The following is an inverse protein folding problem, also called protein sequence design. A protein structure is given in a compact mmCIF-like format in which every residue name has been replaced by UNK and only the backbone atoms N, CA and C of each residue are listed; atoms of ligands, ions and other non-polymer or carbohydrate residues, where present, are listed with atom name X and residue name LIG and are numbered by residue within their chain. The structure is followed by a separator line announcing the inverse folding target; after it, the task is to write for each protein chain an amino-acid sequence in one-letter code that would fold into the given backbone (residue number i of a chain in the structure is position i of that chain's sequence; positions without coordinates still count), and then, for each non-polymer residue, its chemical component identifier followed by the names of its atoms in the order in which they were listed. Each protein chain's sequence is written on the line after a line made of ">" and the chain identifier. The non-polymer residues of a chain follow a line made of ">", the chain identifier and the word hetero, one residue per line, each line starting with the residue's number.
data_IF_430779568106
#
_entry.id   IF_430779568106
#
_cell.length_a   1.000
_cell.length_b   1.000
_cell.length_c   1.000
_cell.angle_alpha   90.00
_cell.angle_beta   90.00
_cell.angle_gamma   90.00
#
_symmetry.space_group_name_H-M   'P 1'
#
loop_
_entity.id
_entity.type
_entity.pdbx_description
1 polymer ?
#
# COMPACT_ATOMS: atom_id res chain seq x y z
N UNK A 1 3.06 19.11 3.34
CA UNK A 1 4.11 19.71 2.62
C UNK A 1 5.37 19.94 3.88
N UNK A 2 6.40 19.31 4.07
CA UNK A 2 7.71 19.70 4.91
C UNK A 2 7.98 21.43 4.18
N UNK A 3 7.61 22.22 5.31
CA UNK A 3 8.49 23.32 4.33
C UNK A 3 9.54 23.62 4.13
N UNK A 4 10.53 24.35 3.37
CA UNK A 4 11.60 24.15 3.50
C UNK A 4 12.72 24.30 4.76
N UNK A 5 12.22 25.18 5.46
CA UNK A 5 12.58 25.07 7.10
C UNK A 5 12.67 23.99 7.52
N UNK A 6 11.20 23.02 7.31
CA UNK A 6 11.64 21.83 7.88
C UNK A 6 12.20 20.87 7.40
N UNK A 7 12.51 20.73 6.34
CA UNK A 7 13.42 19.74 5.80
C UNK A 7 15.27 20.25 6.07
N UNK A 8 15.31 21.14 5.94
CA UNK A 8 16.64 21.74 6.84
C UNK A 8 17.14 21.65 7.93
N UNK A 9 16.14 21.65 9.31
CA UNK A 9 16.19 21.44 10.77
C UNK A 9 15.89 19.74 10.78
N UNK A 10 14.93 19.10 9.98
CA UNK A 10 14.95 17.98 10.21
C UNK A 10 16.55 17.18 9.72
N UNK A 11 17.09 17.96 8.99
CA UNK A 11 18.47 16.75 8.13
C UNK A 11 19.37 17.72 9.43
N UNK A 12 19.34 18.70 9.75
CA UNK A 12 20.20 19.36 10.60
C UNK A 12 20.42 18.31 11.54
N UNK A 13 19.02 18.41 12.98
CA UNK A 13 18.95 17.51 14.17
C UNK A 13 19.30 16.09 13.87
N UNK A 14 18.67 15.77 12.99
CA UNK A 14 18.58 13.81 12.83
C UNK A 14 20.53 13.86 12.94
N UNK A 15 20.83 14.81 12.03
CA UNK A 15 22.60 14.26 11.68
C UNK A 15 23.39 14.68 12.78
N UNK A 16 22.68 15.45 13.53
CA UNK A 16 23.22 15.97 14.59
C UNK A 16 23.21 15.00 15.58
N UNK A 17 22.08 14.55 16.34
CA UNK A 17 22.65 13.60 17.08
C UNK A 17 22.30 12.16 16.29
N UNK A 18 22.65 11.68 15.73
CA UNK A 18 23.66 10.49 14.99
C UNK A 18 24.95 10.47 15.12
N UNK A 19 25.31 11.58 14.84
CA UNK A 19 26.95 12.08 15.03
C UNK A 19 27.00 12.02 16.72
N UNK A 20 26.49 12.94 17.92
CA UNK A 20 26.96 12.65 18.86
C UNK A 20 26.50 11.44 19.62
N UNK A 21 25.66 10.29 18.88
CA UNK A 21 25.69 9.03 19.77
C UNK A 21 26.71 7.85 19.11
N UNK A 22 27.22 8.45 18.52
CA UNK A 22 28.51 7.97 18.16
C UNK A 22 29.99 8.25 18.17
N UNK A 23 30.27 8.13 18.94
CA UNK A 23 31.63 8.66 19.30
C UNK A 23 32.92 8.62 18.40
N UNK A 24 32.69 7.28 17.94
CA UNK A 24 34.10 6.41 17.05
C UNK A 24 33.87 7.60 15.88
N UNK A 25 32.78 8.32 15.16
CA UNK A 25 32.80 9.13 14.15
C UNK A 25 34.01 9.67 14.18
N UNK A 26 35.24 10.06 14.59
CA UNK A 26 36.20 10.35 14.79
C UNK A 26 36.51 12.06 13.98
N UNK A 27 35.81 11.60 12.46
CA UNK A 27 35.99 12.32 11.51
C UNK A 27 35.17 13.55 11.51
N UNK A 28 33.28 13.09 11.49
CA UNK A 28 32.84 13.82 11.79
C UNK A 28 32.04 14.60 12.93
N UNK A 29 32.81 13.74 13.97
CA UNK A 29 33.13 14.67 15.48
C UNK A 29 33.89 15.61 15.36
N UNK A 30 34.96 15.89 14.37
CA UNK A 30 35.77 16.93 14.12
C UNK A 30 35.00 18.30 14.44
N UNK A 31 35.55 19.72 14.64
CA UNK A 31 35.35 20.75 14.09
C UNK A 31 35.04 20.95 12.48
N UNK A 32 33.79 21.39 11.91
CA UNK A 32 33.37 21.37 10.33
C UNK A 32 33.74 22.78 9.92
N UNK A 33 34.58 22.64 8.86
CA UNK A 33 34.68 24.11 7.95
C UNK A 33 33.35 24.88 7.42
N UNK A 34 32.22 24.47 7.19
CA UNK A 34 31.34 24.64 7.55
C UNK A 34 29.83 23.93 8.14
N UNK A 35 28.92 24.55 8.83
CA UNK A 35 28.09 23.92 9.71
C UNK A 35 26.65 24.86 9.83
N UNK A 36 26.30 25.06 8.42
CA UNK A 36 24.71 25.65 8.83
C UNK A 36 23.78 24.10 8.67
N UNK A 37 22.31 24.93 8.66
CA UNK A 37 21.43 23.90 8.40
C UNK A 37 21.01 23.31 7.31
N UNK A 38 21.58 24.21 6.31
CA UNK A 38 21.43 23.87 4.50
C UNK A 38 22.55 22.68 4.12
N UNK A 39 24.07 23.54 4.61
CA UNK A 39 24.99 22.78 4.53
C UNK A 39 25.93 22.56 5.35
N UNK A 40 26.54 21.78 5.33
CA UNK A 40 27.66 21.02 6.27
C UNK A 40 29.19 20.70 5.44
N UNK A 41 30.25 21.40 6.14
CA UNK A 41 31.32 20.75 5.39
C UNK A 41 32.04 19.98 6.19
N UNK A 42 32.42 18.84 5.92
CA UNK A 42 33.41 18.24 7.15
C UNK A 42 34.91 18.23 7.35
N UNK A 43 35.66 18.25 8.43
CA UNK A 43 37.25 18.19 8.24
C UNK A 43 37.99 17.13 7.33
N UNK A 44 37.41 16.03 6.63
CA UNK A 44 37.43 15.26 5.98
C UNK A 44 37.25 15.72 4.28
N UNK A 45 36.94 16.75 3.98
CA UNK A 45 36.61 17.52 2.58
C UNK A 45 34.93 16.94 2.14
N UNK A 46 34.63 16.13 3.07
CA UNK A 46 33.20 15.53 2.15
C UNK A 46 32.30 16.81 3.09
N UNK A 47 31.47 16.74 2.02
CA UNK A 47 29.68 17.49 2.41
C UNK A 47 28.87 17.32 2.19
N UNK A 48 27.98 17.25 3.12
CA UNK A 48 25.76 17.13 3.10
C UNK A 48 25.27 18.25 2.95
N UNK A 49 24.49 18.85 1.37
CA UNK A 49 23.70 19.46 1.47
C UNK A 49 22.81 18.98 1.14
N UNK A 50 21.67 19.88 2.08
CA UNK A 50 20.27 19.06 1.86
C UNK A 50 19.15 20.46 1.03
N UNK A 51 18.30 19.33 0.34
CA UNK A 51 17.43 19.98 -0.14
C UNK A 51 16.24 19.79 0.02
N UNK A 52 15.28 20.01 -0.84
CA UNK A 52 13.68 19.39 -0.23
C UNK A 52 13.09 19.56 -2.08
N UNK A 53 11.94 18.63 -2.03
CA UNK A 53 11.41 17.80 -3.08
C UNK A 53 11.50 19.80 -4.26
N UNK A 54 11.25 19.16 -5.05
CA UNK A 54 11.29 20.08 -6.11
C UNK A 54 11.77 22.05 -6.26
N UNK A 55 12.98 21.73 -4.92
CA UNK A 55 14.33 22.54 -5.03
C UNK A 55 15.33 22.32 -5.65
N UNK A 56 16.24 23.34 -5.94
CA UNK A 56 17.43 23.78 -6.54
C UNK A 56 18.24 22.74 -6.22
N UNK A 57 18.55 21.70 -6.77
CA UNK A 57 19.51 20.47 -6.14
C UNK A 57 20.49 20.59 -7.69
N UNK A 58 20.02 20.84 -8.56
CA UNK A 58 20.66 21.27 -10.07
C UNK A 58 22.06 22.04 -9.87
N UNK A 59 23.37 20.94 -10.19
CA UNK A 59 24.84 20.93 -10.40
C UNK A 59 25.22 20.67 -8.93
N UNK A 60 24.57 19.70 -8.48
CA UNK A 60 25.48 19.37 -7.03
C UNK A 60 26.38 18.53 -6.99
N UNK A 61 26.15 17.61 -8.07
CA UNK A 61 27.13 16.56 -8.80
C UNK A 61 27.65 15.17 -7.44
N UNK A 62 26.50 15.14 -6.94
CA UNK A 62 26.77 14.31 -5.70
C UNK A 62 27.27 12.56 -5.54
N UNK A 63 28.06 12.52 -4.91
CA UNK A 63 28.83 10.67 -4.55
C UNK A 63 27.02 10.50 -4.18
N UNK A 64 26.59 10.60 -3.22
CA UNK A 64 25.17 9.88 -2.76
C UNK A 64 23.87 11.07 -2.70
N UNK A 65 22.85 10.40 -3.18
CA UNK A 65 21.72 11.32 -3.03
C UNK A 65 20.81 10.57 -2.11
N UNK A 66 19.92 11.21 -1.19
CA UNK A 66 19.04 10.85 -0.56
C UNK A 66 18.07 11.33 -0.39
N UNK A 67 16.67 10.28 -0.87
CA UNK A 67 15.55 11.49 -1.19
C UNK A 67 14.77 10.05 0.27
N UNK A 68 14.20 11.31 1.40
CA UNK A 68 13.29 10.32 2.06
C UNK A 68 12.21 11.01 2.42
N UNK A 69 11.44 10.06 3.10
CA UNK A 69 10.12 10.45 3.28
C UNK A 69 9.56 11.29 1.62
N UNK A 70 9.58 11.54 1.03
CA UNK A 70 9.47 12.16 -0.35
C UNK A 70 8.07 12.33 -0.97
N UNK A 71 7.37 10.84 -0.26
CA UNK A 71 5.37 11.25 -0.51
C UNK A 71 5.20 10.88 0.77
N UNK A 72 4.21 12.19 0.87
CA UNK A 72 3.10 12.26 1.99
C UNK A 72 1.52 11.51 1.56
N UNK A 73 0.47 11.44 3.23
CA UNK A 73 -0.35 10.94 2.23
C UNK A 73 -1.49 12.12 2.10
N UNK A 74 -1.17 13.43 2.36
CA UNK A 74 -2.27 14.14 1.00
C UNK A 74 -1.21 15.69 0.83
N UNK A 75 -0.60 14.83 0.06
CA UNK A 75 -0.04 15.76 -0.94
C UNK A 75 1.33 16.28 -1.16
N UNK A 76 2.40 16.31 -1.68
CA UNK A 76 3.44 16.87 -2.46
C UNK A 76 3.99 16.60 -3.81
N UNK A 77 2.29 16.59 -4.50
CA UNK A 77 2.42 16.61 -5.86
C UNK A 77 1.66 15.14 -6.59
N UNK A 78 1.75 15.09 -7.52
CA UNK A 78 0.88 13.39 -8.56
C UNK A 78 2.65 12.46 -8.52
N UNK A 79 2.07 11.68 -8.29
CA UNK A 79 3.16 10.21 -7.83
C UNK A 79 4.17 10.75 -9.51
N UNK A 80 3.67 10.83 -10.39
CA UNK A 80 4.02 11.09 -11.73
C UNK A 80 4.95 12.45 -11.85
N UNK A 81 4.51 13.17 -10.70
CA UNK A 81 5.30 14.34 -11.03
C UNK A 81 6.67 14.51 -10.44
N UNK A 82 6.69 13.51 -9.06
CA UNK A 82 7.48 13.34 -8.15
C UNK A 82 8.63 12.19 -8.76
N UNK A 83 8.00 11.63 -9.46
CA UNK A 83 8.76 10.59 -10.35
C UNK A 83 9.71 11.03 -11.39
N UNK A 84 9.17 12.24 -12.32
CA UNK A 84 9.80 13.06 -13.08
C UNK A 84 10.97 14.08 -12.92
N UNK A 85 10.43 14.74 -11.61
CA UNK A 85 11.23 15.26 -10.39
C UNK A 85 13.00 14.37 -10.35
N UNK A 86 12.29 13.32 -10.22
CA UNK A 86 13.48 12.17 -9.74
C UNK A 86 14.08 12.08 -10.54
N UNK A 87 13.89 11.68 -11.82
CA UNK A 87 14.25 10.76 -12.78
C UNK A 87 14.96 11.59 -13.75
N UNK A 88 14.37 13.13 -14.08
CA UNK A 88 14.77 14.24 -15.18
C UNK A 88 15.41 15.21 -14.35
N UNK A 89 15.62 15.38 -13.38
CA UNK A 89 16.32 16.32 -12.50
C UNK A 89 17.25 16.13 -10.97
N UNK A 90 16.85 15.04 -10.79
CA UNK A 90 17.76 14.67 -9.55
C UNK A 90 18.88 13.68 -9.84
N UNK A 91 18.58 12.17 -10.15
CA UNK A 91 19.39 11.77 -10.82
C UNK A 91 20.17 11.84 -11.64
N UNK A 92 20.28 12.58 -12.17
CA UNK A 92 21.47 13.42 -13.18
C UNK A 92 22.15 13.83 -12.24
N UNK A 93 21.75 14.43 -11.51
CA UNK A 93 22.88 15.35 -10.35
C UNK A 93 24.09 13.91 -9.94
N UNK A 94 23.80 12.73 -9.65
CA UNK A 94 24.76 11.72 -9.31
C UNK A 94 25.69 11.57 -10.28
N UNK A 95 26.77 11.71 -9.80
CA UNK A 95 28.13 10.88 -10.35
C UNK A 95 28.15 9.34 -10.96
N UNK A 96 28.67 9.06 -12.04
CA UNK A 96 28.67 7.64 -12.77
C UNK A 96 29.28 7.00 -11.88
N UNK A 97 29.97 6.94 -10.51
CA UNK A 97 30.14 6.20 -9.72
C UNK A 97 29.78 6.19 -7.82
N UNK A 98 28.58 7.14 -8.29
CA UNK A 98 27.89 7.46 -7.05
C UNK A 98 26.42 6.79 -6.74
N UNK A 99 25.77 6.95 -5.96
CA UNK A 99 24.38 6.10 -5.32
C UNK A 99 23.43 6.81 -5.56
N UNK A 100 22.08 6.81 -5.63
CA UNK A 100 20.71 6.94 -4.87
C UNK A 100 20.24 6.09 -4.19
N UNK A 101 19.57 6.78 -2.65
CA UNK A 101 18.99 6.01 -1.59
C UNK A 101 17.65 6.66 -1.67
N UNK A 102 16.73 6.06 -2.03
CA UNK A 102 15.59 6.30 -1.82
C UNK A 102 14.68 5.34 -0.40
N UNK A 103 14.53 6.04 0.53
CA UNK A 103 13.90 5.46 2.01
C UNK A 103 12.64 6.72 2.09
N UNK A 104 11.75 5.74 2.97
CA UNK A 104 10.63 6.08 3.63
C UNK A 104 9.58 4.82 3.92
N UNK A 105 8.35 5.39 4.31
CA UNK A 105 7.35 4.91 4.59
C UNK A 105 6.02 4.82 3.49
N UNK A 106 6.33 3.22 2.79
CA UNK A 106 4.70 3.17 1.21
C UNK A 106 3.07 3.70 2.10
N UNK A 107 2.64 4.74 1.34
CA UNK A 107 1.31 4.87 1.66
C UNK A 107 0.16 4.67 1.07
N UNK A 108 0.22 4.01 -0.16
CA UNK A 108 -0.78 3.99 -0.93
C UNK A 108 -0.06 2.50 -2.04
N UNK A 109 -0.59 1.55 -2.85
CA UNK A 109 0.10 0.43 -2.99
C UNK A 109 0.35 1.33 -4.24
N UNK A 110 0.00 2.63 -4.99
CA UNK A 110 0.37 3.28 -6.51
C UNK A 110 1.65 4.24 -6.48
N UNK A 111 2.23 4.45 -4.89
CA UNK A 111 3.13 4.90 -4.67
C UNK A 111 4.36 5.08 -5.77
N UNK A 112 5.59 5.86 -5.41
CA UNK A 112 7.09 5.89 -6.09
C UNK A 112 7.50 4.61 -6.28
N UNK A 113 7.40 3.77 -5.09
CA UNK A 113 8.16 2.38 -4.27
C UNK A 113 7.60 1.75 -5.01
N UNK A 114 6.27 1.25 -5.83
CA UNK A 114 6.10 0.36 -6.74
C UNK A 114 6.51 0.67 -8.21
N UNK A 115 7.52 1.66 -8.92
CA UNK A 115 7.98 2.08 -9.57
C UNK A 115 8.88 1.62 -9.58
N UNK A 116 10.00 1.80 -8.84
CA UNK A 116 11.66 1.50 -8.26
C UNK A 116 10.96 -0.12 -7.82
N UNK A 117 10.25 -0.26 -7.79
CA UNK A 117 10.56 -1.82 -7.07
C UNK A 117 10.86 -2.78 -8.44
N UNK A 118 10.24 -2.41 -10.13
CA UNK A 118 10.97 -3.09 -10.83
C UNK A 118 11.86 -2.16 -11.77
N UNK A 119 12.13 -1.25 -11.74
CA UNK A 119 12.64 -0.48 -12.06
C UNK A 119 14.66 -0.97 -12.29
N UNK A 120 14.96 -1.30 -13.32
CA UNK A 120 16.30 -1.60 -14.14
C UNK A 120 17.55 -0.62 -13.07
N UNK A 121 18.16 -1.63 -12.37
CA UNK A 121 19.20 -0.90 -11.70
C UNK A 121 18.86 -0.17 -10.54
N UNK A 122 17.96 -0.59 -9.93
CA UNK A 122 17.49 -0.35 -8.31
C UNK A 122 17.61 -1.83 -7.75
N UNK A 123 17.76 -2.13 -6.52
CA UNK A 123 17.48 -2.90 -5.36
C UNK A 123 16.81 -2.55 -4.57
N UNK A 124 15.66 -2.89 -4.45
CA UNK A 124 14.41 -2.93 -3.79
C UNK A 124 14.61 -4.17 -2.56
N UNK A 125 13.82 -3.18 -0.99
CA UNK A 125 13.93 -3.89 -0.16
C UNK A 125 13.02 -3.22 0.96
N UNK A 126 12.58 -4.18 1.84
CA UNK A 126 11.08 -3.87 2.34
C UNK A 126 11.45 -3.74 3.87
N UNK A 127 11.80 -3.36 5.02
CA UNK A 127 11.84 -3.21 6.32
C UNK A 127 10.96 -2.91 7.46
N UNK A 128 9.24 -3.87 7.57
CA UNK A 128 8.75 -3.97 8.14
C UNK A 128 9.24 -4.22 9.91
N UNK A 129 8.72 -3.37 10.70
CA UNK A 129 8.68 -3.42 12.31
C UNK A 129 8.54 -4.92 12.65
N UNK A 130 7.39 -5.46 12.07
CA UNK A 130 6.66 -7.21 12.22
C UNK A 130 6.99 -8.16 10.87
N UNK A 131 8.05 -8.56 11.29
CA UNK A 131 8.34 -9.34 9.88
C UNK A 131 6.91 -10.69 9.50
N UNK A 132 6.39 -11.35 10.83
CA UNK A 132 5.46 -12.06 10.51
C UNK A 132 4.30 -11.40 9.66
N UNK A 133 4.17 -10.64 10.27
CA UNK A 133 2.54 -9.67 9.84
C UNK A 133 2.80 -9.38 8.01
N UNK A 134 3.93 -9.06 7.63
CA UNK A 134 4.55 -8.55 6.35
C UNK A 134 4.58 -9.82 5.45
N UNK A 135 4.95 -11.24 5.74
CA UNK A 135 5.24 -12.20 5.74
C UNK A 135 3.71 -12.87 5.31
N UNK A 136 2.72 -12.66 6.52
CA UNK A 136 1.64 -13.42 6.02
C UNK A 136 0.75 -12.55 5.19
N UNK A 137 1.10 -11.33 4.63
CA UNK A 137 0.79 -10.58 3.59
C UNK A 137 0.72 -10.97 2.13
N UNK A 138 2.16 -10.91 1.94
CA UNK A 138 2.85 -10.94 0.18
C UNK A 138 3.75 -12.37 0.38
N UNK A 139 3.58 -13.14 1.29
CA UNK A 139 4.37 -14.52 1.24
C UNK A 139 3.82 -15.09 -0.02
N UNK A 140 3.06 -14.88 -0.86
CA UNK A 140 2.53 -15.43 -2.11
C UNK A 140 2.77 -14.84 -2.90
N UNK A 141 3.81 -13.51 -2.92
CA UNK A 141 3.95 -12.65 -4.10
C UNK A 141 5.19 -13.16 -4.86
N UNK A 142 5.16 -13.28 -6.16
CA UNK A 142 6.30 -13.39 -6.77
C UNK A 142 7.79 -13.23 -6.53
N UNK A 143 7.85 -12.04 -6.49
CA UNK A 143 9.24 -11.30 -5.60
C UNK A 143 9.24 -11.53 -4.36
N UNK A 144 8.45 -11.58 -3.28
CA UNK A 144 8.64 -12.17 -1.72
C UNK A 144 10.65 -11.89 -1.24
N UNK A 145 10.69 -13.09 -1.71
CA UNK A 145 12.03 -13.64 -1.29
C UNK A 145 13.07 -12.12 -2.04
N UNK A 146 12.70 -11.55 -2.80
CA UNK A 146 13.85 -10.48 -3.69
C UNK A 146 13.51 -8.68 -2.28
N UNK A 147 12.31 -8.85 -1.89
CA UNK A 147 12.13 -7.40 -1.17
C UNK A 147 12.09 -7.70 0.30
N UNK A 148 12.00 -9.06 0.65
CA UNK A 148 11.98 -9.42 2.50
C UNK A 148 13.91 -8.92 2.76
N UNK A 149 13.57 -8.57 3.72
CA UNK A 149 15.08 -8.61 4.39
C UNK A 149 15.46 -9.34 4.91
N UNK A 150 17.01 -9.50 5.08
CA UNK A 150 17.79 -10.52 5.89
C UNK A 150 17.38 -10.70 7.08
N UNK A 151 16.55 -12.06 7.43
CA UNK A 151 16.47 -12.81 8.75
C UNK A 151 17.46 -12.03 10.39
N UNK A 152 18.67 -11.90 9.84
CA UNK A 152 19.96 -11.41 10.79
C UNK A 152 19.14 -9.56 11.80
N UNK A 153 18.43 -9.09 10.69
CA UNK A 153 17.98 -8.22 11.29
C UNK A 153 16.88 -8.09 11.72
N UNK A 154 16.23 -8.95 12.44
CA UNK A 154 15.07 -9.65 12.83
C UNK A 154 15.51 -10.31 14.58
N UNK A 155 14.59 -10.22 15.21
CA UNK A 155 15.09 -10.50 16.55
C UNK A 155 13.00 -11.83 17.26
N UNK A 156 13.33 -12.40 17.53
CA UNK A 156 12.40 -13.36 17.94
C UNK A 156 12.14 -12.74 19.44
N UNK A 157 10.76 -12.53 19.64
CA UNK A 157 10.51 -11.62 21.11
C UNK A 157 9.10 -11.97 21.54
N UNK A 158 8.63 -11.92 22.62
CA UNK A 158 6.89 -12.64 23.04
C UNK A 158 5.94 -11.38 22.57
N UNK A 159 5.21 -12.14 21.86
CA UNK A 159 3.98 -11.24 20.45
C UNK A 159 3.15 -10.33 22.25
N UNK A 160 3.19 -9.47 21.98
CA UNK A 160 2.21 -9.01 22.62
C UNK A 160 0.63 -8.72 22.32
N UNK A 161 0.47 -9.09 21.69
CA UNK A 161 -1.35 -9.41 21.44
C UNK A 161 -1.93 -10.65 21.25
N UNK A 162 -0.99 -12.04 21.34
CA UNK A 162 -1.17 -13.57 22.04
C UNK A 162 -0.09 -13.54 22.71
N UNK A 163 -0.86 -14.44 23.95
CA UNK A 163 -0.10 -15.02 25.14
C UNK A 163 0.27 -16.31 24.63
N UNK A 164 1.93 -16.79 24.73
CA UNK A 164 2.24 -17.61 24.46
C UNK A 164 2.49 -17.77 22.87
N UNK A 165 2.57 -17.22 22.35
CA UNK A 165 3.30 -16.82 20.84
C UNK A 165 4.50 -15.97 20.82
N UNK A 166 5.40 -15.89 19.83
CA UNK A 166 6.34 -15.12 19.36
C UNK A 166 6.45 -14.27 18.20
N UNK A 167 6.80 -13.37 17.75
CA UNK A 167 7.57 -12.63 16.93
C UNK A 167 8.15 -12.00 16.03
N UNK A 168 9.08 -11.82 15.38
CA UNK A 168 9.99 -11.21 14.84
C UNK A 168 10.20 -9.52 14.21
N UNK A 169 11.29 -9.21 15.68
CA UNK A 169 10.88 -7.66 15.24
C UNK A 169 12.23 -7.34 14.78
N UNK A 170 11.97 -5.82 13.91
CA UNK A 170 13.24 -5.33 13.71
C UNK A 170 13.38 -4.08 14.82
N UNK A 171 15.07 -4.32 15.19
CA UNK A 171 15.28 -3.56 16.21
C UNK A 171 14.77 -3.13 17.67
N UNK A 172 13.98 -4.40 18.37
CA UNK A 172 13.32 -4.01 19.67
C UNK A 172 14.02 -2.98 20.59
N UNK A 173 15.49 -2.36 20.51
CA UNK A 173 15.85 -1.87 21.53
C UNK A 173 15.20 -0.49 20.99
N UNK A 174 15.03 -0.27 19.82
CA UNK A 174 14.28 1.12 19.11
C UNK A 174 12.97 1.03 19.44
N UNK A 175 11.87 0.05 19.14
CA UNK A 175 10.62 0.15 19.15
C UNK A 175 10.23 -1.65 19.75
N UNK A 176 10.47 -1.53 20.77
CA UNK A 176 10.16 -2.78 21.44
C UNK A 176 8.33 -3.51 21.36
N UNK A 177 8.32 -4.67 21.75
CA UNK A 177 6.35 -5.48 21.42
C UNK A 177 5.31 -4.34 22.25
N UNK A 178 6.29 -4.05 24.01
CA UNK A 178 5.05 -3.35 24.34
C UNK A 178 4.95 -1.74 23.86
N UNK A 179 5.91 -1.07 23.60
CA UNK A 179 5.46 0.08 22.38
C UNK A 179 5.24 0.08 21.33
N UNK A 180 5.10 -1.12 21.08
CA UNK A 180 3.82 -1.46 19.38
C UNK A 180 2.38 -1.69 19.58
N UNK A 181 2.43 -2.70 21.07
CA UNK A 181 0.89 -2.57 21.43
C UNK A 181 0.36 -1.33 21.83
N UNK A 182 0.98 -0.57 22.63
CA UNK A 182 0.65 1.02 22.91
C UNK A 182 0.16 1.59 21.79
N UNK A 183 1.41 2.01 20.74
CA UNK A 183 0.53 2.32 19.96
C UNK A 183 -0.44 1.78 19.20
N UNK A 184 -0.52 0.98 18.30
CA UNK A 184 -1.85 0.13 17.63
C UNK A 184 -3.10 -0.05 18.61
N UNK A 185 -2.76 0.94 20.26
CA UNK A 185 -3.80 0.87 21.32
C UNK A 185 -4.48 2.37 20.65
N UNK A 186 -3.78 2.98 19.99
CA UNK A 186 -4.00 4.67 20.52
C UNK A 186 -4.32 5.18 18.47
N UNK A 187 -4.03 3.78 17.66
CA UNK A 187 -4.53 4.14 16.12
C UNK A 187 -5.66 2.98 15.52
N UNK A 188 -6.10 3.13 14.41
CA UNK A 188 -6.52 2.66 13.73
C UNK A 188 -6.31 1.77 13.17
N UNK A 189 -6.45 0.04 13.46
CA UNK A 189 -5.55 -1.40 12.99
C UNK A 189 -4.64 -0.97 11.32
N UNK A 190 -5.88 -0.66 10.51
CA UNK A 190 -5.33 -0.65 9.52
C UNK A 190 -4.10 0.13 9.13
N UNK A 191 -3.94 1.85 9.66
CA UNK A 191 -3.15 2.99 10.33
C UNK A 191 -1.86 2.05 10.86
N UNK A 192 -1.86 1.19 11.40
CA UNK A 192 -1.07 0.58 12.74
C UNK A 192 0.16 0.17 11.95
N UNK A 193 -0.86 -1.31 10.97
CA UNK A 193 -0.27 -1.98 10.00
C UNK A 193 0.37 -1.18 8.71
N UNK A 194 -0.17 -0.30 7.97
CA UNK A 194 0.22 0.17 6.79
C UNK A 194 1.84 0.82 7.78
N UNK A 195 1.85 1.78 8.64
CA UNK A 195 2.76 2.85 9.39
C UNK A 195 4.12 1.52 9.74
N UNK A 196 3.94 0.37 10.26
CA UNK A 196 5.10 -0.16 10.94
C UNK A 196 5.09 -1.40 10.63
N UNK A 197 4.14 -2.28 9.37
CA UNK A 197 4.56 -3.42 9.10
C UNK A 197 4.88 -2.77 7.44
N UNK A 198 4.33 -2.22 6.51
CA UNK A 198 4.25 -1.26 5.24
C UNK A 198 3.19 -2.51 4.59
N UNK A 199 2.11 -2.43 5.39
CA UNK A 199 1.21 -3.96 5.06
C UNK A 199 -0.43 -2.48 4.79
N UNK A 200 -0.16 -2.68 3.65
CA UNK A 200 -1.73 -1.71 3.32
C UNK A 200 -2.62 -2.45 3.05
N UNK A 201 -3.60 -2.95 3.99
CA UNK A 201 -4.62 -3.72 4.42
C UNK A 201 -5.97 -2.73 3.88
N UNK A 202 -6.75 -2.68 3.41
CA UNK A 202 -8.15 -2.30 2.53
C UNK A 202 -7.74 -0.82 2.35
N UNK A 203 -6.59 -0.49 1.88
CA UNK A 203 -6.32 0.28 1.20
C UNK A 203 -6.44 0.06 -0.88
N UNK A 204 -6.62 -0.45 -1.14
CA UNK A 204 -7.40 -1.09 -2.21
C UNK A 204 -9.14 -1.43 -1.46
N UNK A 205 -10.15 -0.81 -1.89
CA UNK A 205 -11.12 -0.26 -1.38
C UNK A 205 -12.08 -1.56 -1.21
N UNK A 206 -11.92 -2.49 -0.70
CA UNK A 206 -12.51 -3.74 -0.27
C UNK A 206 -13.69 -2.68 0.62
N UNK A 207 -15.24 -2.07 0.40
CA UNK A 207 -15.85 -1.96 1.11
C UNK A 207 -16.11 -2.94 2.28
N UNK A 208 -16.02 -4.13 2.05
CA UNK A 208 -16.42 -5.34 2.68
C UNK A 208 -15.64 -6.52 3.14
N UNK A 209 -15.50 -6.99 3.83
CA UNK A 209 -14.43 -8.44 3.88
C UNK A 209 -14.77 -9.66 3.21
N UNK A 210 -13.21 -9.83 2.58
CA UNK A 210 -13.62 -10.83 1.56
C UNK A 210 -13.93 -12.65 2.70
N UNK A 211 -14.04 -12.58 3.97
CA UNK A 211 -14.80 -13.28 4.56
C UNK A 211 -16.46 -13.45 4.55
N UNK A 212 -16.58 -12.21 4.70
CA UNK A 212 -18.67 -11.93 4.75
C UNK A 212 -18.81 -11.88 3.13
N UNK A 213 -17.90 -12.36 1.77
CA UNK A 213 -18.28 -12.62 0.60
C UNK A 213 -18.28 -14.56 0.60
N UNK A 214 -17.78 -14.45 1.15
CA UNK A 214 -17.39 -16.29 1.52
C UNK A 214 -18.34 -16.82 2.22
N UNK A 215 -18.85 -16.66 3.43
CA UNK A 215 -19.74 -17.28 3.98
C UNK A 215 -20.88 -17.72 3.57
N UNK A 216 -21.63 -18.41 3.49
CA UNK A 216 -22.46 -18.96 2.55
C UNK A 216 -24.03 -18.19 3.77
N UNK A 217 -24.62 -17.93 2.81
CA UNK A 217 -25.93 -17.20 3.45
C UNK A 217 -26.75 -18.24 3.52
N UNK A 218 -28.05 -18.32 4.94
CA UNK A 218 -28.60 -19.01 5.84
C UNK A 218 -29.89 -18.91 4.99
N UNK A 219 -30.51 -18.95 3.86
CA UNK A 219 -31.43 -18.95 3.17
C UNK A 219 -30.95 -19.68 1.78
N UNK A 220 -29.91 -20.37 1.79
CA UNK A 220 -29.34 -20.76 0.60
C UNK A 220 -29.01 -19.60 -0.89
N UNK A 221 -28.51 -18.63 -0.33
CA UNK A 221 -28.07 -17.37 -1.58
C UNK A 221 -26.60 -18.11 -1.97
N UNK A 222 -26.19 -17.96 -3.21
CA UNK A 222 -24.91 -18.56 -3.68
C UNK A 222 -24.12 -17.39 -3.75
N UNK A 223 -22.75 -18.01 -3.37
CA UNK A 223 -21.57 -17.23 -3.05
C UNK A 223 -20.90 -17.03 -4.57
N UNK A 224 -19.70 -16.51 -5.11
CA UNK A 224 -19.62 -16.11 -6.56
C UNK A 224 -18.52 -17.48 -7.18
N UNK A 225 -18.38 -18.58 -6.55
CA UNK A 225 -17.76 -19.37 -6.89
C UNK A 225 -18.57 -20.68 -6.61
N UNK A 226 -18.52 -21.91 -7.96
CA UNK A 226 -18.63 -22.91 -7.84
C UNK A 226 -20.13 -23.76 -7.42
N UNK A 227 -20.98 -22.92 -7.29
CA UNK A 227 -22.16 -23.46 -7.19
C UNK A 227 -23.76 -22.89 -7.60
N UNK A 228 -24.48 -23.36 -8.71
CA UNK A 228 -25.54 -22.72 -9.33
C UNK A 228 -26.73 -22.13 -8.92
N UNK A 229 -27.15 -21.00 -8.64
CA UNK A 229 -28.08 -19.87 -8.17
C UNK A 229 -29.43 -20.85 -7.90
N UNK A 230 -30.37 -20.89 -6.81
CA UNK A 230 -31.95 -21.09 -6.55
C UNK A 230 -32.37 -20.41 -7.53
N UNK A 231 -32.77 -21.41 -8.84
CA UNK A 231 -33.90 -21.51 -10.42
C UNK A 231 -35.27 -20.76 -10.41
N UNK A 232 -35.57 -20.85 -8.60
CA UNK A 232 -36.97 -20.16 -8.74
C UNK A 232 -37.10 -18.47 -7.84
N UNK A 233 -37.14 -17.51 -9.05
CA UNK A 233 -37.42 -16.37 -8.31
C UNK A 233 -38.33 -15.91 -8.51
N UNK A 234 -39.42 -16.44 -7.87
CA UNK A 234 -41.47 -15.61 -8.03
C UNK A 234 -41.06 -14.84 -6.75
N UNK A 235 -41.20 -12.92 -6.89
CA UNK A 235 -41.18 -12.55 -5.46
C UNK A 235 -42.79 -12.62 -5.14
N UNK A 236 -42.69 -12.92 -3.95
CA UNK A 236 -44.11 -12.98 -3.06
C UNK A 236 -44.85 -11.90 -3.06
N UNK A 237 -46.07 -11.63 -2.81
CA UNK A 237 -46.80 -10.20 -3.20
C UNK A 237 -45.83 -9.03 -2.11
N UNK A 238 -45.56 -8.12 -2.59
CA UNK A 238 -44.86 -7.01 -1.27
C UNK A 238 -42.89 -7.26 -1.61
N UNK A 239 -43.13 -8.22 -2.16
CA UNK A 239 -41.36 -8.77 -2.54
C UNK A 239 -40.60 -8.39 -3.90
N UNK A 240 -39.97 -8.02 -4.44
CA UNK A 240 -39.36 -7.56 -5.33
C UNK A 240 -37.93 -8.70 -5.95
N UNK A 241 -38.10 -8.77 -7.19
CA UNK A 241 -36.72 -8.95 -7.85
C UNK A 241 -35.90 -8.05 -8.59
N UNK A 242 -34.55 -7.75 -8.46
CA UNK A 242 -34.14 -6.60 -8.70
C UNK A 242 -32.67 -7.10 -9.80
N UNK A 243 -32.55 -6.33 -10.90
CA UNK A 243 -31.61 -7.12 -12.04
C UNK A 243 -30.57 -5.57 -11.87
N UNK A 244 -29.42 -5.65 -10.94
CA UNK A 244 -28.14 -4.56 -11.96
C UNK A 244 -27.56 -4.81 -12.65
N UNK A 245 -26.85 -4.32 -13.52
CA UNK A 245 -25.96 -4.58 -15.02
C UNK A 245 -24.87 -3.25 -14.56
N UNK A 246 -23.60 -3.61 -14.48
CA UNK A 246 -22.46 -2.75 -14.75
C UNK A 246 -21.92 -3.02 -16.07
N UNK A 247 -22.16 -2.45 -17.81
CA UNK A 247 -21.98 -2.34 -18.79
C UNK A 247 -20.12 -1.96 -18.73
N UNK A 248 -19.85 -3.34 -19.10
CA UNK A 248 -18.21 -2.88 -19.57
C UNK A 248 -18.46 -3.65 -20.91
N UNK A 249 -17.83 -3.43 -22.42
CA UNK A 249 -17.62 -3.69 -23.65
C UNK A 249 -16.29 -4.06 -24.17
N UNK A 250 -15.07 -4.09 -23.40
CA UNK A 250 -14.01 -4.25 -23.76
C UNK A 250 -13.59 -5.67 -23.75
N UNK A 251 -13.25 -6.14 -24.80
CA UNK A 251 -12.62 -7.24 -25.48
C UNK A 251 -11.28 -7.84 -24.49
N UNK A 252 -10.84 -6.58 -23.97
CA UNK A 252 -9.50 -7.33 -23.24
C UNK A 252 -9.55 -6.23 -21.90
N UNK A 253 -10.48 -5.59 -21.49
CA UNK A 253 -10.60 -5.13 -20.15
C UNK A 253 -11.86 -5.55 -19.80
N UNK A 254 -11.90 -4.58 -18.80
CA UNK A 254 -13.21 -5.30 -17.30
C UNK A 254 -15.20 -5.97 -18.40
N UNK A 255 -14.85 -6.91 -17.04
CA UNK A 255 -16.33 -7.40 -17.42
C UNK A 255 -17.26 -6.86 -17.47
N UNK A 256 -17.94 -7.25 -18.27
CA UNK A 256 -19.91 -7.49 -18.10
C UNK A 256 -20.45 -7.59 -16.94
N UNK A 257 -21.00 -6.99 -16.04
CA UNK A 257 -21.44 -7.68 -15.08
C UNK A 257 -22.55 -7.46 -14.42
N UNK A 258 -23.38 -8.66 -14.19
CA UNK A 258 -24.84 -8.60 -13.61
C UNK A 258 -24.87 -9.13 -12.28
N UNK A 259 -26.41 -8.96 -11.65
CA UNK A 259 -26.33 -9.54 -10.48
C UNK A 259 -28.01 -9.20 -10.26
N UNK A 260 -28.37 -10.33 -9.81
CA UNK A 260 -29.76 -10.13 -9.71
C UNK A 260 -29.96 -10.61 -7.66
N UNK A 261 -31.16 -9.75 -7.32
CA UNK A 261 -31.55 -9.69 -5.65
C UNK A 261 -32.98 -9.80 -5.44
N UNK A 262 -33.30 -10.85 -4.14
CA UNK A 262 -34.45 -10.77 -3.82
C UNK A 262 -34.34 -9.95 -2.34
N UNK A 263 -35.73 -8.93 -2.70
CA UNK A 263 -35.86 -8.21 -1.84
C UNK A 263 -37.00 -7.93 -1.07
N UNK A 264 -36.90 -8.75 0.31
CA UNK A 264 -38.20 -8.90 1.28
C UNK A 264 -38.82 -7.91 1.29
N UNK A 265 -39.74 -7.69 2.51
CA UNK A 265 -40.71 -7.32 2.31
C UNK A 265 -39.95 -6.09 3.76
N UNK A 266 -39.22 -6.73 4.13
CA UNK A 266 -38.49 -6.43 5.60
C UNK A 266 -37.58 -5.49 4.88
N UNK A 267 -37.12 -5.18 3.59
CA UNK A 267 -35.78 -4.63 3.07
C UNK A 267 -34.80 -5.44 3.06
N UNK A 268 -34.77 -6.52 3.83
CA UNK A 268 -33.25 -7.02 3.49
C UNK A 268 -32.97 -7.72 2.09
N UNK A 269 -31.95 -8.04 1.88
CA UNK A 269 -31.58 -8.27 0.38
C UNK A 269 -31.11 -9.40 -0.03
N UNK A 270 -31.21 -10.49 -1.09
CA UNK A 270 -30.36 -12.10 -0.92
C UNK A 270 -30.11 -12.09 -2.25
N UNK A 271 -28.69 -12.26 -2.66
CA UNK A 271 -28.18 -12.32 -4.13
C UNK A 271 -29.06 -13.56 -4.52
N UNK A 272 -29.53 -13.80 -5.52
CA UNK A 272 -29.60 -14.51 -6.06
C UNK A 272 -28.99 -15.33 -7.47
N UNK A 273 -28.26 -14.66 -7.96
CA UNK A 273 -27.23 -14.76 -9.09
C UNK A 273 -26.74 -13.98 -9.31
N UNK A 274 -25.12 -14.11 -10.08
CA UNK A 274 -23.98 -13.04 -10.58
C UNK A 274 -23.64 -13.70 -11.41
N UNK A 275 -23.22 -13.00 -12.98
CA UNK A 275 -22.90 -13.40 -13.87
C UNK A 275 -21.63 -12.02 -14.25
N UNK A 276 -20.38 -12.46 -14.92
CA UNK A 276 -19.96 -11.51 -15.06
C UNK A 276 -19.00 -12.25 -16.12
N UNK A 277 -18.76 -11.62 -17.74
CA UNK A 277 -18.31 -11.82 -18.82
C UNK A 277 -17.45 -11.02 -19.70
N UNK A 278 -16.32 -10.86 -20.07
CA UNK A 278 -15.40 -10.15 -20.68
C UNK A 278 -16.33 -9.90 -22.54
N UNK A 279 -15.73 -8.70 -22.69
CA UNK A 279 -16.12 -8.94 -24.67
C UNK A 279 -17.51 -8.88 -25.00
N UNK A 280 -18.52 -8.89 -24.14
CA UNK A 280 -19.92 -9.35 -24.63
C UNK A 280 -20.46 -8.25 -25.78
N UNK A 281 -21.13 -8.71 -26.41
CA UNK A 281 -21.61 -7.83 -27.46
C UNK A 281 -23.23 -7.15 -27.14
N UNK A 282 -23.91 -6.09 -27.58
CA UNK A 282 -24.82 -5.34 -26.94
C UNK A 282 -26.16 -6.28 -27.05
N UNK A 283 -26.23 -7.20 -28.15
CA UNK A 283 -27.15 -8.44 -28.03
C UNK A 283 -27.08 -9.45 -26.65
N UNK A 284 -25.86 -9.85 -26.71
CA UNK A 284 -25.88 -11.06 -25.30
C UNK A 284 -25.99 -10.43 -24.16
N UNK A 285 -25.62 -9.02 -23.91
CA UNK A 285 -25.91 -8.20 -23.14
C UNK A 285 -27.78 -7.95 -21.97
N UNK A 286 -28.55 -7.83 -23.70
CA UNK A 286 -29.75 -7.90 -23.79
C UNK A 286 -30.53 -9.12 -23.46
N UNK A 287 -29.80 -10.20 -23.83
CA UNK A 287 -30.20 -11.72 -23.82
C UNK A 287 -30.26 -11.98 -22.29
N UNK A 288 -29.16 -12.18 -22.01
CA UNK A 288 -28.59 -12.08 -20.61
C UNK A 288 -29.82 -11.27 -19.86
N UNK A 289 -29.85 -10.15 -19.88
CA UNK A 289 -30.75 -9.57 -18.55
C UNK A 289 -32.15 -10.19 -18.72
N UNK A 290 -32.43 -10.16 -20.21
CA UNK A 290 -34.00 -11.29 -20.35
C UNK A 290 -34.10 -12.06 -19.45
N UNK A 291 -32.71 -13.09 -19.60
CA UNK A 291 -32.77 -14.38 -18.98
C UNK A 291 -32.67 -14.38 -17.48
N UNK A 292 -32.32 -13.41 -17.47
CA UNK A 292 -31.91 -12.71 -15.66
C UNK A 292 -33.26 -12.40 -14.97
N UNK A 293 -34.14 -11.63 -16.12
CA UNK A 293 -35.33 -11.44 -15.32
C UNK A 293 -36.95 -12.15 -15.99
N UNK A 294 -36.71 -13.31 -16.82
CA UNK A 294 -37.33 -14.48 -16.97
C UNK A 294 -37.73 -15.58 -16.17
N UNK A 295 -36.22 -15.64 -15.72
CA UNK A 295 -36.47 -16.88 -14.23
C UNK A 295 -37.30 -15.86 -13.11
N UNK A 296 -37.95 -14.44 -13.53
CA UNK A 296 -38.72 -13.86 -12.48
C UNK A 296 -40.04 -13.78 -13.06
N UNK A 297 -40.19 -13.96 -14.06
CA UNK A 297 -41.71 -13.88 -14.36
C UNK A 297 -42.96 -15.05 -14.33
N UNK A 298 -44.06 -14.83 -13.94
CA UNK A 298 -44.77 -15.85 -13.34
C UNK A 298 -45.55 -16.63 -14.78
N UNK A 299 -45.60 -17.60 -15.20
CA UNK A 299 -46.37 -18.73 -15.84
C UNK A 299 -47.93 -17.77 -15.70
N UNK A 300 -48.22 -17.11 -16.54
CA UNK A 300 -49.55 -16.50 -16.22
C UNK A 300 -50.36 -17.56 -16.72
N UNK A 301 -51.15 -18.37 -15.85
CA UNK A 301 -52.94 -19.09 -16.07
C UNK A 301 -52.89 -19.88 -17.08
#
# INVERSE_FOLDING_TARGET
>A
MNTQEQAYEKADRELNRMIERNPWLINLNKPREEDSKKTKVFANGSSLTTGWLFGAIEGSRAHLLILDDIIKERGDGKTEEVLNWIDGVTQPMVKDDGRTVIVGTRKRPDDIYSHYRDYEGYAFREFPAVLDVWDQEYGEDDDWQTRRPDPEYYTEVENPWRAGESLHLLWPEARGPEWLADKRSKMADHLFWREYTLTIRGASGNLIDASDVNELAENGGCSIRGQNPPRQLTPGAGEATVVAHDPAQSPTGDDAAFVAFHVGRDGRRTLLDAVAETGMSPSSVKATLADLMTATTPRSW
#
